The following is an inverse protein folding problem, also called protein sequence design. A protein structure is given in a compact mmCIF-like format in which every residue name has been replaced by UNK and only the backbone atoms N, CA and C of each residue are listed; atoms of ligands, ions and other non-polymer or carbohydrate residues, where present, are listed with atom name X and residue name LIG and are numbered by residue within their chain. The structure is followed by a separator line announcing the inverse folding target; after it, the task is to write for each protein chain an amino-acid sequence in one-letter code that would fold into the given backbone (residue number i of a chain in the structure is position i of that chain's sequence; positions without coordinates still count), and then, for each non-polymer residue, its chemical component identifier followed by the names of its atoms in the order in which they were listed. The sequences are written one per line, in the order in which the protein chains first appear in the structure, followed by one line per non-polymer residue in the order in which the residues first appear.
data_IF_289228805708
#
_entry.id   IF_289228805708
#
_cell.length_a   1.000
_cell.length_b   1.000
_cell.length_c   1.000
_cell.angle_alpha   90.00
_cell.angle_beta   90.00
_cell.angle_gamma   90.00
#
_symmetry.space_group_name_H-M   'P 1'
#
loop_
_entity.id
_entity.type
_entity.pdbx_description
1 polymer ?
#
# COMPACT_ATOMS: atom_id res chain seq x y z
N UNK A 1 14.72 -14.53 -5.42
CA UNK A 1 13.98 -14.97 -5.00
C UNK A 1 12.53 -14.66 -4.47
N UNK A 2 11.58 -15.40 -4.72
CA UNK A 2 10.03 -15.48 -5.80
C UNK A 2 9.06 -15.03 -4.13
N UNK A 3 8.16 -14.42 -4.36
CA UNK A 3 7.41 -14.12 -3.52
C UNK A 3 6.03 -14.88 -3.51
N UNK A 4 5.68 -15.44 -2.90
CA UNK A 4 3.99 -16.30 -3.26
C UNK A 4 3.07 -15.77 -1.80
N UNK A 5 2.19 -15.51 -1.70
CA UNK A 5 1.16 -14.97 -0.75
C UNK A 5 0.38 -16.33 -0.55
N UNK A 6 -0.27 -17.01 0.43
CA UNK A 6 -1.12 -17.80 1.06
C UNK A 6 -1.66 -17.77 2.53
N UNK A 7 -2.84 -18.16 2.09
CA UNK A 7 -4.10 -18.18 3.49
C UNK A 7 -3.59 -19.17 4.62
N UNK A 8 -4.23 -18.98 5.72
CA UNK A 8 -3.58 -19.93 6.52
C UNK A 8 -3.77 -21.39 6.36
N UNK A 9 -5.10 -21.55 5.68
CA UNK A 9 -5.35 -23.17 5.48
C UNK A 9 -4.13 -23.83 4.34
N UNK A 10 -3.49 -23.15 4.22
CA UNK A 10 -2.33 -23.65 3.25
C UNK A 10 -1.31 -24.00 3.87
N UNK A 11 -1.10 -23.94 5.13
CA UNK A 11 0.04 -24.48 6.18
C UNK A 11 -0.43 -25.64 6.92
N UNK A 12 0.38 -26.55 6.45
CA UNK A 12 0.52 -28.17 7.27
C UNK A 12 1.36 -28.45 8.28
N UNK A 13 1.64 -28.17 9.10
CA UNK A 13 2.93 -28.14 10.26
C UNK A 13 3.86 -27.00 9.75
N UNK A 14 5.02 -27.99 9.72
CA UNK A 14 6.22 -27.07 9.02
C UNK A 14 6.21 -26.87 7.27
N UNK A 15 5.56 -27.20 6.41
CA UNK A 15 5.26 -27.07 5.11
C UNK A 15 3.83 -25.90 4.82
N UNK A 16 4.01 -25.46 3.05
CA UNK A 16 2.89 -24.53 3.07
C UNK A 16 2.77 -25.16 1.61
N UNK A 17 1.43 -25.71 1.60
CA UNK A 17 0.96 -26.47 0.19
C UNK A 17 0.20 -25.11 -0.73
N UNK A 18 1.21 -25.70 -2.18
CA UNK A 18 0.73 -24.00 -2.76
C UNK A 18 0.14 -24.20 -4.11
N UNK A 19 -1.27 -24.06 -4.61
CA UNK A 19 -2.28 -24.91 -5.33
C UNK A 19 -2.35 -23.39 -6.38
N UNK A 20 -3.21 -23.77 -7.33
CA UNK A 20 -4.13 -22.84 -8.33
C UNK A 20 -2.92 -22.35 -9.39
N UNK A 21 -3.22 -20.88 -9.40
CA UNK A 21 -2.72 -19.73 -10.40
C UNK A 21 -0.79 -19.51 -9.45
N UNK A 22 -0.35 -19.78 -8.58
CA UNK A 22 0.93 -19.74 -8.14
C UNK A 22 1.67 -21.25 -8.35
N UNK A 23 1.31 -22.39 -7.98
CA UNK A 23 1.77 -23.74 -8.35
C UNK A 23 1.86 -23.50 -10.12
N UNK A 24 1.32 -22.96 -10.96
CA UNK A 24 1.37 -22.74 -12.23
C UNK A 24 2.64 -21.77 -12.22
N UNK A 25 2.39 -20.85 -12.05
CA UNK A 25 3.37 -19.93 -11.94
C UNK A 25 4.68 -20.75 -11.58
N UNK A 26 5.25 -21.50 -10.42
CA UNK A 26 6.41 -22.23 -10.10
C UNK A 26 6.66 -22.90 -11.00
N UNK A 27 5.74 -23.69 -11.30
CA UNK A 27 6.08 -24.72 -12.15
C UNK A 27 6.40 -24.30 -13.67
N UNK A 28 5.53 -23.62 -13.92
CA UNK A 28 5.64 -23.46 -15.67
C UNK A 28 6.46 -22.60 -16.12
N UNK A 29 6.23 -21.31 -15.51
CA UNK A 29 6.64 -19.75 -15.86
C UNK A 29 7.92 -19.89 -14.75
N UNK A 30 8.44 -19.68 -13.92
CA UNK A 30 9.75 -20.13 -12.99
C UNK A 30 10.35 -20.98 -13.50
N UNK A 31 9.68 -22.25 -13.45
CA UNK A 31 10.45 -23.63 -13.81
C UNK A 31 11.07 -24.15 -12.77
N UNK A 32 10.71 -23.89 -11.51
CA UNK A 32 11.53 -24.13 -10.32
C UNK A 32 11.10 -25.64 -10.26
N UNK A 33 12.34 -26.38 -9.48
CA UNK A 33 12.59 -27.33 -9.09
C UNK A 33 12.27 -28.10 -7.53
N UNK A 34 12.57 -29.27 -7.57
CA UNK A 34 12.98 -29.91 -5.80
C UNK A 34 14.26 -28.87 -5.44
N UNK A 35 14.31 -28.53 -4.15
CA UNK A 35 14.88 -28.27 -3.18
C UNK A 35 15.30 -26.29 -4.08
N UNK A 36 14.70 -25.58 -4.84
CA UNK A 36 15.02 -24.51 -4.73
C UNK A 36 13.85 -23.78 -3.68
N UNK A 37 14.60 -22.22 -3.91
CA UNK A 37 14.22 -21.81 -2.50
C UNK A 37 13.63 -20.56 -3.19
N UNK A 38 12.12 -20.15 -2.27
CA UNK A 38 11.18 -19.34 -2.84
C UNK A 38 10.98 -18.42 -0.89
N UNK A 39 10.08 -17.53 -1.03
CA UNK A 39 9.45 -17.08 -0.03
C UNK A 39 8.39 -17.23 0.25
N UNK A 40 7.51 -17.41 1.02
CA UNK A 40 5.98 -17.74 1.05
C UNK A 40 5.60 -16.46 2.51
N UNK A 41 4.59 -16.06 2.18
CA UNK A 41 4.39 -14.78 3.36
C UNK A 41 2.63 -15.30 3.83
N UNK A 42 2.23 -15.69 4.48
CA UNK A 42 0.99 -16.19 5.33
C UNK A 42 0.80 -15.08 6.37
N UNK A 43 -0.37 -14.43 6.50
CA UNK A 43 -1.17 -13.89 7.49
C UNK A 43 0.43 -12.46 8.33
N UNK A 44 1.20 -11.64 7.27
CA UNK A 44 2.04 -10.84 7.11
C UNK A 44 3.38 -11.58 7.69
N UNK A 45 3.71 -12.75 7.94
CA UNK A 45 4.93 -13.71 8.67
C UNK A 45 5.60 -13.93 6.51
N UNK A 46 6.53 -13.78 6.52
CA UNK A 46 7.60 -13.92 5.60
C UNK A 46 8.52 -15.31 5.68
N UNK A 47 8.51 -16.29 5.55
CA UNK A 47 8.74 -17.72 5.83
C UNK A 47 10.09 -17.97 4.01
N UNK A 48 11.18 -18.19 4.28
CA UNK A 48 12.12 -19.10 3.60
C UNK A 48 11.54 -20.33 3.17
N UNK A 49 11.32 -21.07 2.20
CA UNK A 49 11.22 -22.02 2.21
C UNK A 49 11.57 -23.14 1.11
N UNK A 50 11.96 -24.16 1.04
CA UNK A 50 12.02 -24.93 0.06
C UNK A 50 11.30 -25.83 -0.53
N UNK A 51 11.45 -25.81 -1.74
CA UNK A 51 10.66 -26.37 -2.64
C UNK A 51 10.80 -28.57 -2.07
N UNK A 52 10.02 -29.22 -1.38
CA UNK A 52 9.75 -30.41 -1.47
C UNK A 52 9.35 -31.48 -2.06
N UNK A 53 8.10 -31.13 -2.37
CA UNK A 53 7.83 -31.87 -3.72
C UNK A 53 7.10 -31.24 -4.22
N UNK A 54 6.72 -31.62 -5.81
CA UNK A 54 5.85 -30.81 -6.91
C UNK A 54 4.88 -32.16 -7.53
N UNK A 55 3.64 -31.76 -6.77
CA UNK A 55 2.25 -32.99 -7.16
C UNK A 55 1.50 -32.41 -8.65
N UNK A 56 0.75 -33.39 -8.63
CA UNK A 56 -0.59 -32.54 -9.98
C UNK A 56 -1.05 -31.27 -9.63
N UNK A 57 -1.71 -31.03 -8.68
CA UNK A 57 -1.90 -29.88 -8.56
C UNK A 57 -2.12 -28.69 -7.56
N UNK A 58 -0.98 -28.81 -6.66
CA UNK A 58 0.36 -28.37 -5.79
C UNK A 58 1.75 -28.47 -5.83
N UNK A 59 2.31 -27.49 -5.26
CA UNK A 59 3.76 -27.96 -4.77
C UNK A 59 3.78 -27.75 -3.11
N UNK A 60 4.59 -28.20 -2.42
CA UNK A 60 5.47 -28.28 -1.23
C UNK A 60 6.15 -27.83 -0.71
N UNK A 61 5.94 -27.17 0.03
CA UNK A 61 7.51 -25.82 0.32
C UNK A 61 7.31 -26.36 1.68
N UNK A 62 8.49 -27.04 1.66
CA UNK A 62 8.99 -26.52 3.47
C UNK A 62 9.27 -25.45 4.05
N UNK A 63 9.23 -25.18 5.44
CA UNK A 63 9.39 -24.05 6.20
C UNK A 63 10.92 -24.09 6.41
N UNK A 64 12.02 -23.47 6.07
CA UNK A 64 13.54 -23.39 6.43
C UNK A 64 13.47 -22.21 7.67
N UNK A 65 13.34 -21.06 7.52
CA UNK A 65 13.21 -20.31 8.44
C UNK A 65 12.31 -19.73 8.34
N UNK A 66 11.15 -19.44 10.02
CA UNK A 66 10.05 -18.72 9.65
C UNK A 66 10.56 -17.39 10.13
N UNK A 67 9.57 -16.35 9.96
CA UNK A 67 9.79 -14.80 10.01
C UNK A 67 11.59 -14.36 9.42
N UNK A 68 11.56 -14.50 8.34
CA UNK A 68 13.07 -14.65 7.71
C UNK A 68 12.72 -13.16 7.44
N UNK A 69 12.26 -12.66 6.64
CA UNK A 69 12.33 -10.99 6.54
C UNK A 69 10.90 -10.19 7.13
N UNK A 70 11.16 -8.95 7.66
CA UNK A 70 10.02 -7.97 7.88
C UNK A 70 10.58 -6.79 7.06
N UNK A 71 9.42 -6.92 6.11
CA UNK A 71 9.69 -5.50 5.28
C UNK A 71 8.93 -4.47 5.67
N UNK A 72 7.77 -4.73 6.32
CA UNK A 72 6.72 -4.04 6.56
C UNK A 72 7.07 -2.72 7.51
N UNK A 73 6.63 -1.48 7.70
CA UNK A 73 6.83 -0.62 8.52
C UNK A 73 6.23 -0.72 9.64
N UNK A 74 6.98 -0.14 10.87
CA UNK A 74 6.15 -0.21 12.39
C UNK A 74 4.87 0.73 12.27
N UNK A 75 4.32 1.46 11.05
CA UNK A 75 3.72 2.53 11.00
C UNK A 75 2.21 1.90 9.89
N UNK A 76 1.18 2.01 9.79
CA UNK A 76 0.29 1.91 8.51
C UNK A 76 0.45 3.04 8.07
N UNK A 77 0.59 3.66 7.01
CA UNK A 77 0.20 4.52 5.70
C UNK A 77 -0.87 3.98 5.26
N UNK A 78 -2.10 4.67 5.58
CA UNK A 78 -3.49 4.77 4.35
C UNK A 78 -3.38 5.86 3.16
N UNK A 79 -3.16 5.33 1.74
CA UNK A 79 -3.46 6.80 0.92
C UNK A 79 -5.12 6.33 0.08
N UNK A 80 -5.27 8.36 0.72
CA UNK A 80 -6.68 8.59 0.18
C UNK A 80 -6.28 9.57 -1.36
N UNK A 81 -6.49 8.62 -2.14
CA UNK A 81 -6.16 9.18 -3.35
C UNK A 81 -7.67 9.55 -4.32
N UNK A 82 -7.57 10.95 -4.38
CA UNK A 82 -8.70 11.45 -5.80
C UNK A 82 -8.10 11.04 -6.84
N UNK A 83 -9.78 10.38 -7.21
CA UNK A 83 -9.66 9.76 -9.23
C UNK A 83 -8.53 10.44 -9.93
N UNK A 84 -7.90 10.13 -10.40
CA UNK A 84 -6.91 10.64 -11.46
C UNK A 84 -7.51 10.45 -12.74
N UNK A 85 -7.35 11.06 -13.92
CA UNK A 85 -6.86 10.59 -15.07
C UNK A 85 -7.28 9.35 -15.56
N UNK A 86 -6.98 8.67 -16.66
CA UNK A 86 -6.35 7.35 -17.56
C UNK A 86 -5.75 6.58 -16.10
N UNK A 87 -5.02 6.47 -16.40
CA UNK A 87 -4.09 4.80 -16.19
C UNK A 87 -3.17 5.20 -14.52
N UNK A 88 -3.34 6.78 -14.29
CA UNK A 88 -2.24 7.21 -13.09
C UNK A 88 -2.21 6.76 -11.68
N UNK A 89 -3.95 6.15 -11.53
CA UNK A 89 -4.25 5.22 -10.53
C UNK A 89 -3.32 4.00 -10.30
N UNK A 90 -2.81 3.34 -11.27
CA UNK A 90 -2.30 2.39 -11.32
C UNK A 90 -0.41 2.65 -11.13
N UNK A 91 0.01 3.58 -11.62
CA UNK A 91 1.35 3.89 -11.07
C UNK A 91 1.20 4.56 -9.97
N UNK A 92 0.72 5.10 -9.32
CA UNK A 92 0.14 5.61 -7.69
C UNK A 92 0.22 4.30 -7.04
N UNK A 93 -1.04 3.33 -6.99
CA UNK A 93 -0.83 2.13 -6.71
C UNK A 93 0.17 1.20 -6.16
N UNK A 94 1.06 0.70 -7.80
CA UNK A 94 2.13 0.18 -8.05
C UNK A 94 3.40 0.73 -7.05
N UNK A 95 3.55 2.33 -7.14
CA UNK A 95 4.87 2.69 -6.64
C UNK A 95 4.67 3.30 -4.74
N UNK A 96 3.27 3.06 -4.35
CA UNK A 96 3.17 3.28 -3.41
C UNK A 96 3.16 1.76 -2.61
N UNK A 97 2.76 0.92 -2.72
CA UNK A 97 3.11 -0.46 -2.65
C UNK A 97 4.52 -0.72 -2.05
N UNK A 98 5.33 -0.22 -3.01
CA UNK A 98 7.00 -0.27 -3.28
C UNK A 98 7.23 0.60 -1.93
N UNK A 99 6.76 1.78 -1.75
CA UNK A 99 6.96 2.23 -0.68
C UNK A 99 6.42 2.00 0.81
N UNK A 100 5.59 0.76 1.11
CA UNK A 100 5.34 0.31 2.62
C UNK A 100 3.97 1.13 2.66
N UNK A 101 3.00 0.94 1.53
CA UNK A 101 1.39 1.73 2.07
C UNK A 101 0.73 0.13 2.61
N UNK A 102 -0.01 0.69 3.65
CA UNK A 102 -1.00 -0.55 4.24
C UNK A 102 -2.51 -0.59 3.17
N UNK A 103 -3.01 0.30 2.50
CA UNK A 103 -3.50 0.84 2.38
C UNK A 103 -4.00 1.74 1.31
N UNK A 104 -4.86 1.57 0.36
CA UNK A 104 -4.96 2.96 -0.76
C UNK A 104 -6.63 2.89 -1.02
N UNK A 105 -6.84 3.88 -0.64
CA UNK A 105 -8.57 4.58 -0.71
C UNK A 105 -8.99 5.34 -2.14
N UNK A 106 -9.17 5.29 -3.23
CA UNK A 106 -9.78 5.92 -4.05
C UNK A 106 -10.75 6.48 -3.72
N UNK A 107 -10.96 8.22 -3.69
CA UNK A 107 -11.42 9.16 -3.30
C UNK A 107 -12.10 9.97 -4.29
N UNK A 108 -13.90 10.46 -4.57
CA UNK A 108 -14.51 10.74 -5.44
C UNK A 108 -14.60 12.48 -5.05
N UNK A 109 -14.24 13.19 -5.68
CA UNK A 109 -13.64 14.76 -4.85
C UNK A 109 -14.61 15.42 -6.44
N UNK A 110 -14.39 16.79 -5.62
CA UNK A 110 -15.25 18.07 -6.49
C UNK A 110 -14.16 17.89 -7.77
N UNK A 111 -13.10 18.24 -8.02
CA UNK A 111 -12.47 18.39 -9.03
C UNK A 111 -11.80 17.13 -9.78
N UNK A 112 -12.50 15.84 -9.73
CA UNK A 112 -12.19 14.73 -10.64
C UNK A 112 -13.27 14.80 -11.81
N UNK A 113 -12.25 14.55 -12.29
CA UNK A 113 -12.72 14.51 -14.15
C UNK A 113 -13.07 13.19 -14.55
N UNK A 114 -12.71 12.13 -13.91
CA UNK A 114 -13.21 10.51 -13.40
C UNK A 114 -14.85 10.75 -12.68
N UNK A 115 -15.76 9.94 -13.74
CA UNK A 115 -16.74 9.76 -12.87
C UNK A 115 -16.94 8.13 -13.21
N UNK A 116 -17.34 7.37 -12.44
CA UNK A 116 -17.27 5.93 -11.92
C UNK A 116 -18.71 5.76 -11.56
N UNK A 117 -19.69 4.97 -12.33
CA UNK A 117 -20.50 3.93 -12.10
C UNK A 117 -20.25 2.83 -11.51
N UNK A 118 -21.28 2.19 -10.40
CA UNK A 118 -20.86 1.43 -9.17
C UNK A 118 -20.26 0.40 -9.76
N UNK A 119 -20.67 -0.35 -11.47
CA UNK A 119 -20.21 -1.36 -11.96
C UNK A 119 -18.71 -1.11 -12.22
N UNK A 120 -18.18 0.20 -12.68
CA UNK A 120 -17.23 0.93 -13.38
C UNK A 120 -16.00 0.47 -11.68
N UNK A 121 -16.81 1.15 -11.11
CA UNK A 121 -16.18 1.29 -9.36
C UNK A 121 -15.41 -0.39 -9.10
N UNK A 122 -16.33 -1.12 -9.51
CA UNK A 122 -16.08 -2.53 -9.06
C UNK A 122 -15.11 -3.22 -10.11
N UNK A 123 -15.24 -3.24 -11.00
CA UNK A 123 -14.33 -3.14 -12.27
C UNK A 123 -12.91 -3.19 -12.13
N UNK A 124 -12.90 -1.62 -11.77
CA UNK A 124 -11.64 -0.81 -11.17
C UNK A 124 -10.45 -1.12 -9.90
N UNK A 125 -11.51 -1.50 -9.02
CA UNK A 125 -10.98 -1.89 -7.71
C UNK A 125 -10.18 -2.87 -7.77
N UNK A 126 -11.16 -4.39 -8.39
CA UNK A 126 -10.58 -5.25 -9.11
C UNK A 126 -9.27 -5.49 -9.44
N UNK A 127 -9.49 -4.24 -10.45
CA UNK A 127 -7.96 -4.48 -11.37
C UNK A 127 -6.70 -3.91 -10.71
N UNK A 128 -7.34 -2.30 -9.67
CA UNK A 128 -6.24 -2.00 -8.64
C UNK A 128 -5.73 -2.87 -7.60
N UNK A 129 -6.82 -3.52 -7.33
CA UNK A 129 -6.10 -4.75 -6.19
C UNK A 129 -4.92 -5.83 -6.89
N UNK A 130 -5.07 -6.31 -8.20
CA UNK A 130 -4.76 -7.01 -8.70
C UNK A 130 -2.72 -6.20 -9.13
N UNK A 131 -2.92 -5.02 -9.36
CA UNK A 131 -1.72 -4.38 -9.54
C UNK A 131 -1.10 -4.51 -7.89
N UNK A 132 -1.73 -4.18 -6.88
CA UNK A 132 -0.99 -4.13 -5.65
C UNK A 132 -0.28 -5.46 -5.45
N UNK A 133 -1.12 -6.85 -5.58
CA UNK A 133 -0.83 -7.64 -5.60
C UNK A 133 0.67 -7.96 -5.88
N UNK A 134 0.87 -7.63 -7.52
CA UNK A 134 1.75 -7.83 -8.50
C UNK A 134 2.96 -6.94 -7.69
N UNK A 135 2.62 -5.34 -7.34
CA UNK A 135 3.84 -5.08 -6.61
C UNK A 135 4.34 -5.25 -5.10
N UNK A 136 3.32 -5.39 -4.40
CA UNK A 136 3.75 -6.41 -3.02
C UNK A 136 4.45 -7.86 -3.53
N UNK A 137 4.33 -8.69 -4.60
CA UNK A 137 5.15 -9.71 -4.76
C UNK A 137 6.53 -9.40 -5.42
N UNK A 138 6.40 -7.86 -5.96
CA UNK A 138 7.55 -7.38 -6.70
C UNK A 138 8.55 -7.12 -5.35
N UNK A 139 8.22 -5.95 -4.65
CA UNK A 139 9.14 -5.65 -3.36
C UNK A 139 9.10 -6.66 -2.38
N UNK A 140 8.79 -7.79 -2.30
CA UNK A 140 8.87 -8.50 -0.71
C UNK A 140 8.47 -8.11 0.17
N UNK A 141 7.29 -7.17 -0.46
CA UNK A 141 6.27 -6.98 1.26
C UNK A 141 5.86 -8.90 1.74
N UNK A 142 5.73 -8.24 3.20
CA UNK A 142 4.60 -9.67 3.80
C UNK A 142 3.47 -9.62 4.17
N UNK A 143 2.56 -8.25 3.45
CA UNK A 143 1.09 -8.29 3.14
C UNK A 143 0.70 -7.58 1.88
N UNK A 144 0.07 -8.54 1.09
CA UNK A 144 -0.85 -7.22 -0.45
C UNK A 144 -1.78 -6.05 0.33
N UNK A 145 -1.09 -4.92 0.17
CA UNK A 145 -2.04 -4.18 0.74
C UNK A 145 -3.86 -4.00 0.11
N UNK A 146 -4.69 -3.46 1.00
CA UNK A 146 -5.75 -3.40 0.23
C UNK A 146 -6.15 -2.26 -0.56
N UNK A 147 -7.12 -2.85 -1.51
CA UNK A 147 -7.36 -1.01 -2.58
C UNK A 147 -9.10 -1.61 -2.36
N UNK A 148 -9.01 -0.26 -1.16
CA UNK A 148 -10.74 -0.05 -0.74
C UNK A 148 -11.96 -0.26 -2.16
N UNK A 149 -12.71 0.28 -1.74
CA UNK A 149 -14.11 0.70 -2.57
C UNK A 149 -13.87 2.11 -2.34
N UNK A 150 -14.31 2.44 -3.68
CA UNK A 150 -14.26 4.09 -4.07
C UNK A 150 -15.12 4.34 -2.69
N UNK A 151 -14.26 5.57 -2.38
CA UNK A 151 -15.61 6.74 -1.44
C UNK A 151 -15.90 7.91 -1.97
N UNK A 152 -16.95 8.59 -1.37
CA UNK A 152 -17.27 9.75 -1.54
C UNK A 152 -15.75 10.52 -1.11
N UNK A 153 -15.55 11.89 -1.19
CA UNK A 153 -15.14 13.30 -0.15
C UNK A 153 -15.85 12.84 1.02
N UNK A 154 -16.81 13.49 1.40
CA UNK A 154 -17.54 13.50 2.75
C UNK A 154 -17.13 12.10 3.56
N UNK A 155 -17.38 10.87 2.94
CA UNK A 155 -17.15 9.49 3.64
C UNK A 155 -15.63 9.68 4.07
N UNK A 156 -14.58 9.76 3.05
CA UNK A 156 -13.17 10.26 3.63
C UNK A 156 -12.88 11.07 4.63
N UNK A 157 -13.49 12.39 4.73
CA UNK A 157 -13.73 12.78 6.24
C UNK A 157 -14.28 12.56 7.07
N UNK A 158 -14.68 11.69 7.01
CA UNK A 158 -15.13 11.06 8.37
C UNK A 158 -14.26 9.51 8.66
N UNK A 159 -13.69 8.99 8.00
CA UNK A 159 -12.65 8.61 8.28
C UNK A 159 -11.28 9.14 9.02
N UNK A 160 -10.82 10.07 8.66
CA UNK A 160 -10.36 11.04 9.65
C UNK A 160 -10.06 10.78 11.18
N UNK A 161 -11.10 10.32 11.84
CA UNK A 161 -11.53 9.88 12.98
C UNK A 161 -10.81 8.49 13.22
N UNK A 162 -10.98 7.77 12.41
CA UNK A 162 -10.80 6.57 12.62
C UNK A 162 -8.62 6.54 12.38
N UNK A 163 -8.08 7.78 12.59
CA UNK A 163 -6.85 7.37 11.94
C UNK A 163 -5.78 8.11 13.27
N UNK A 164 -4.94 8.21 13.63
CA UNK A 164 -4.09 8.36 14.71
C UNK A 164 -3.91 10.07 14.37
N UNK A 165 -3.17 10.07 12.76
CA UNK A 165 -3.03 11.27 12.11
C UNK A 165 -3.56 11.39 10.67
N UNK A 166 -4.00 12.70 10.37
CA UNK A 166 -4.49 12.44 9.06
C UNK A 166 -3.68 13.57 8.54
N UNK A 167 -3.05 13.19 7.09
CA UNK A 167 -2.10 14.33 6.02
C UNK A 167 -2.77 14.73 4.91
N UNK A 168 -2.72 16.11 4.62
CA UNK A 168 -3.23 16.70 3.33
C UNK A 168 -2.40 17.60 2.62
N UNK A 169 -1.58 16.60 1.90
CA UNK A 169 -0.67 18.06 1.16
C UNK A 169 -1.45 18.64 0.09
N UNK A 170 -1.39 19.61 0.45
CA UNK A 170 -2.17 21.12 -0.30
C UNK A 170 -0.73 22.48 -0.86
N UNK A 171 -1.09 22.65 -1.93
CA UNK A 171 -0.06 23.61 -3.01
C UNK A 171 -0.04 24.86 -2.39
N UNK A 172 -0.82 25.15 -1.97
CA UNK A 172 -1.30 26.13 -1.51
C UNK A 172 -0.24 26.79 0.48
N UNK A 173 -0.25 25.80 0.49
CA UNK A 173 0.69 25.59 1.65
C UNK A 173 1.95 25.87 1.52
N UNK A 174 2.74 26.58 2.50
CA UNK A 174 3.89 27.25 2.24
C UNK A 174 4.76 27.02 3.37
N UNK A 175 6.34 26.79 2.99
CA UNK A 175 7.12 26.15 3.94
C UNK A 175 7.17 24.82 4.51
N UNK A 176 7.82 24.15 5.21
CA UNK A 176 8.03 22.68 5.39
C UNK A 176 7.89 22.14 7.00
N UNK A 177 7.33 23.52 8.06
CA UNK A 177 7.56 23.32 9.26
C UNK A 177 6.62 23.01 9.80
N UNK A 178 5.06 22.44 9.32
CA UNK A 178 4.04 21.90 9.40
C UNK A 178 4.25 20.60 9.12
N UNK A 179 4.79 20.55 7.66
CA UNK A 179 5.30 19.17 6.96
C UNK A 179 6.25 18.50 8.48
N UNK A 180 7.37 19.26 8.91
CA UNK A 180 8.41 18.37 10.15
C UNK A 180 7.71 18.26 11.20
N UNK A 181 7.13 18.99 11.32
CA UNK A 181 5.74 18.83 12.65
C UNK A 181 5.33 17.96 12.37
N UNK A 182 4.34 17.67 11.73
CA UNK A 182 3.63 16.65 11.35
C UNK A 182 4.36 15.22 11.45
N UNK A 183 5.00 15.16 10.50
CA UNK A 183 6.19 13.64 10.61
C UNK A 183 6.53 13.61 11.64
N UNK A 184 7.36 14.48 13.04
CA UNK A 184 7.95 14.04 14.20
C UNK A 184 6.55 13.99 15.59
N UNK A 185 5.15 13.72 14.61
CA UNK A 185 4.42 12.93 15.13
C UNK A 185 3.95 11.62 15.10
N UNK A 186 4.68 11.12 14.17
CA UNK A 186 4.19 9.84 13.97
C UNK A 186 5.04 9.16 14.76
N UNK A 187 4.44 8.12 15.15
CA UNK A 187 4.99 7.03 16.45
C UNK A 187 4.87 5.64 16.13
N UNK A 188 5.38 4.55 16.29
CA UNK A 188 5.83 3.27 15.87
C UNK A 188 4.26 3.01 16.54
N UNK A 189 3.28 2.08 15.51
CA UNK A 189 1.77 1.80 15.77
C UNK A 189 0.61 2.39 15.38
N UNK A 190 1.40 3.38 15.01
CA UNK A 190 0.07 4.21 14.49
C UNK A 190 -0.84 4.33 13.43
N UNK A 191 -1.52 4.33 13.03
CA UNK A 191 -2.34 4.45 11.73
C UNK A 191 -2.31 6.33 10.71
N UNK A 192 -1.56 6.32 9.70
CA UNK A 192 -1.50 7.88 9.05
C UNK A 192 -2.48 7.54 7.92
N UNK A 193 -3.30 8.48 7.52
CA UNK A 193 -3.91 8.46 6.37
C UNK A 193 -3.30 9.63 6.09
N UNK A 194 -3.79 9.77 4.30
CA UNK A 194 -2.58 10.49 3.64
C UNK A 194 -3.78 11.14 2.35
N UNK A 195 -4.34 11.86 2.55
CA UNK A 195 -5.55 12.77 1.60
C UNK A 195 -4.00 13.27 0.11
N UNK A 196 -4.09 12.88 -1.08
CA UNK A 196 -3.63 13.47 -2.17
C UNK A 196 -4.61 14.04 -3.46
N UNK A 197 -4.85 15.49 -3.40
CA UNK A 197 -5.89 15.39 -4.53
C UNK A 197 -5.91 15.16 -6.28
N UNK A 198 -6.91 15.36 -7.28
CA UNK A 198 -6.71 14.51 -8.40
C UNK A 198 -5.94 15.91 -8.88
N UNK A 199 -5.46 15.94 -10.55
CA UNK A 199 -5.15 16.78 -11.07
C UNK A 199 -5.37 18.59 -11.00
N UNK A 200 -6.94 18.41 -10.65
CA UNK A 200 -7.28 19.33 -10.68
C UNK A 200 -7.58 20.38 -8.86
N UNK A 201 -6.57 19.55 -7.89
CA UNK A 201 -6.31 19.93 -6.87
C UNK A 201 -7.16 19.91 -6.13
N UNK A 202 -7.73 20.19 -4.90
CA UNK A 202 -8.68 20.50 -4.02
C UNK A 202 -9.70 22.11 -4.07
N UNK A 203 -10.73 21.77 -4.21
CA UNK A 203 -11.24 23.25 -3.57
C UNK A 203 -11.02 23.98 -2.10
N UNK A 204 -11.27 25.03 -2.44
CA UNK A 204 -10.97 25.54 -0.74
C UNK A 204 -12.04 24.68 0.45
N UNK A 205 -13.38 24.46 0.00
CA UNK A 205 -14.10 23.88 0.99
C UNK A 205 -13.82 22.50 1.26
N UNK A 206 -13.40 21.86 0.11
CA UNK A 206 -12.88 20.65 1.20
C UNK A 206 -11.37 21.06 1.46
N UNK A 207 -10.56 21.60 1.58
CA UNK A 207 -9.90 22.09 2.59
C UNK A 207 -9.88 22.07 3.78
N UNK A 208 -11.42 23.19 3.79
CA UNK A 208 -11.92 23.73 5.04
C UNK A 208 -12.28 22.28 5.93
N UNK A 209 -13.01 22.02 5.55
CA UNK A 209 -13.73 20.35 5.97
C UNK A 209 -12.61 19.79 6.54
N UNK A 210 -11.34 19.32 5.28
CA UNK A 210 -10.45 18.29 6.36
C UNK A 210 -9.94 19.17 7.30
N UNK A 211 -9.65 20.69 7.62
CA UNK A 211 -8.97 21.25 9.19
C UNK A 211 -10.38 20.79 9.86
N UNK A 212 -11.34 21.49 9.53
CA UNK A 212 -12.52 21.09 10.56
C UNK A 212 -12.40 19.42 11.20
N UNK A 213 -12.43 18.88 10.30
CA UNK A 213 -11.96 17.08 10.57
C UNK A 213 -10.73 16.98 11.21
N UNK A 214 -9.87 17.78 11.33
CA UNK A 214 -8.51 17.27 12.58
C UNK A 214 -7.50 16.92 11.25
N UNK A 215 -8.21 17.18 10.26
CA UNK A 215 -6.62 17.18 9.48
C UNK A 215 -4.90 18.19 9.24
N UNK A 216 -3.97 17.83 9.32
CA UNK A 216 -2.92 18.84 9.14
C UNK A 216 -2.76 18.78 7.90
N UNK A 217 -2.42 20.20 7.35
CA UNK A 217 -2.77 20.59 6.01
C UNK A 217 -0.96 20.83 5.90
N UNK A 218 -0.33 20.22 4.85
CA UNK A 218 1.19 19.88 4.79
C UNK A 218 1.65 20.30 3.33
N UNK A 219 2.76 20.96 3.29
CA UNK A 219 3.40 21.06 2.06
C UNK A 219 4.35 20.05 1.77
N UNK A 220 4.46 19.76 0.07
CA UNK A 220 5.33 18.72 0.00
C UNK A 220 6.30 19.69 -0.92
N UNK A 221 6.55 20.93 -0.56
CA UNK A 221 7.75 22.04 -1.25
C UNK A 221 7.34 23.05 -2.22
N UNK A 222 8.38 24.09 -2.56
CA UNK A 222 8.17 24.93 -3.54
C UNK A 222 7.34 24.61 -4.86
N UNK A 223 7.27 23.62 -5.63
CA UNK A 223 6.92 23.19 -6.98
C UNK A 223 5.34 22.78 -6.92
N UNK A 224 4.79 22.99 -7.38
CA UNK A 224 3.54 21.88 -7.96
C UNK A 224 3.89 20.52 -8.79
N UNK A 225 3.41 19.31 -7.62
CA UNK A 225 3.81 18.42 -8.20
C UNK A 225 2.73 17.86 -8.87
N UNK A 226 2.59 16.93 -9.99
CA UNK A 226 1.46 15.88 -10.38
C UNK A 226 0.67 14.76 -9.65
N UNK A 227 -0.37 15.32 -9.72
CA UNK A 227 -1.05 13.77 -8.26
C UNK A 227 -0.10 12.47 -8.18
N UNK A 228 0.30 12.22 -9.69
CA UNK A 228 1.25 10.65 -9.07
C UNK A 228 1.98 11.15 -8.51
N UNK A 229 2.77 12.22 -8.90
CA UNK A 229 4.43 12.67 -8.01
C UNK A 229 3.81 12.83 -6.54
N UNK A 230 2.77 13.49 -6.71
CA UNK A 230 2.28 14.15 -4.87
C UNK A 230 2.00 12.64 -3.76
N UNK A 231 1.32 11.90 -4.55
CA UNK A 231 0.97 10.86 -3.47
C UNK A 231 2.67 9.79 -3.68
N UNK A 232 3.31 9.48 -4.31
CA UNK A 232 4.51 9.13 -4.29
C UNK A 232 5.37 9.62 -3.06
N UNK A 233 5.54 11.05 -3.11
CA UNK A 233 6.34 11.68 -2.59
C UNK A 233 5.96 11.73 -1.01
N UNK A 234 4.60 11.87 -0.91
CA UNK A 234 3.95 12.17 0.28
C UNK A 234 3.94 10.63 1.18
N UNK A 235 3.83 9.45 0.33
CA UNK A 235 4.20 8.09 1.20
C UNK A 235 5.81 7.51 1.40
N UNK A 236 6.93 8.61 0.49
CA UNK A 236 7.98 8.20 0.98
C UNK A 236 8.36 9.23 1.60
N UNK A 237 8.06 10.18 1.34
CA UNK A 237 8.90 10.81 2.88
C UNK A 237 8.41 10.39 4.19
N UNK A 238 6.85 9.92 4.46
CA UNK A 238 6.62 9.03 5.62
C UNK A 238 7.19 7.79 5.99
N UNK A 239 7.63 7.41 4.86
CA UNK A 239 8.32 5.77 4.95
C UNK A 239 9.61 5.97 4.88
N UNK A 240 10.21 7.14 4.86
CA UNK A 240 11.63 7.31 4.90
C UNK A 240 12.23 7.95 6.42
N UNK A 241 11.09 8.81 6.96
CA UNK A 241 11.01 9.80 8.13
C UNK A 241 11.26 7.76 9.03
N UNK A 242 10.14 7.12 9.19
CA UNK A 242 9.59 6.31 9.80
C UNK A 242 11.10 5.27 9.94
N UNK A 243 11.28 4.87 8.84
CA UNK A 243 12.99 4.26 8.50
C UNK A 243 14.19 4.64 9.47
N UNK A 244 14.47 5.99 9.31
CA UNK A 244 15.54 6.47 9.52
C UNK A 244 15.18 6.79 10.94
N UNK A 245 13.91 7.30 11.53
CA UNK A 245 14.26 7.47 12.85
C UNK A 245 13.32 6.67 14.07
N UNK A 246 12.74 5.66 13.21
CA UNK A 246 11.36 5.01 14.24
C UNK A 246 11.69 3.68 13.80
N UNK A 247 12.57 3.04 13.31
CA UNK A 247 12.83 1.43 12.52
C UNK A 247 13.88 1.41 13.70
N UNK A 248 13.75 0.67 14.67
CA UNK A 248 14.84 0.11 15.50
C UNK A 248 16.02 -0.11 15.60
N UNK A 249 16.84 0.06 15.92
CA UNK A 249 18.78 -0.09 15.06
C UNK A 249 19.26 -1.38 15.42
N UNK A 250 18.17 -2.78 15.24
CA UNK A 250 18.14 -3.68 15.60
C UNK A 250 18.78 -4.67 14.17
N UNK A 251 19.39 -4.26 13.20
CA UNK A 251 20.10 -4.98 11.88
C UNK A 251 21.22 -5.46 12.16
#
# INVERSE_FOLDING_TARGET
MHNFFVDENAREGDTYRIGGKDRNHICNVLRMQVGDTLLVSCEGVSSLCRLDTIEGDAVVAEIVEENYRNTELPVSFYLFQGLPKGDKMELIIQKTVELGVAGVIPVEMSRCVMKLDDKKKKTRRDRWQSIAESAAKQSKRNIIPEVFDVMTYKQAMSAIADMDLFLVPYENERGMVATKEALHRIQPGMSVGILVGPEGGFEEKEIDLAREAGALIVSLGKRILRTETAAIIAVGMGMLHVEMNLDGADQ
#
